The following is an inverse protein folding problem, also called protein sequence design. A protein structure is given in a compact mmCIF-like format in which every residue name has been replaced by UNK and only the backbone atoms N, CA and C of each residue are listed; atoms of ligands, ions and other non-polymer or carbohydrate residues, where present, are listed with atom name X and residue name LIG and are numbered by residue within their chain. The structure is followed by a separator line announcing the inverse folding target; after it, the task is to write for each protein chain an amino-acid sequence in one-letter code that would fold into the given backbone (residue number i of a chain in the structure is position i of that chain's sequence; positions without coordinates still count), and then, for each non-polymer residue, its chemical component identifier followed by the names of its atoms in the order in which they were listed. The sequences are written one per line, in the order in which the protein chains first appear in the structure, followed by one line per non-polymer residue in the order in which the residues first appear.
data_IF_057890413624
#
_entry.id   IF_057890413624
#
_cell.length_a   1.000
_cell.length_b   1.000
_cell.length_c   1.000
_cell.angle_alpha   90.00
_cell.angle_beta   90.00
_cell.angle_gamma   90.00
#
_symmetry.space_group_name_H-M   'P 1'
#
loop_
_entity.id
_entity.type
_entity.pdbx_description
1 polymer ?
#
# COMPACT_ATOMS: atom_id res chain seq x y z
N UNK A 1 15.00 -25.74 -13.75
CA UNK A 1 15.51 -24.40 -13.98
C UNK A 1 14.78 -23.98 -13.62
N UNK A 2 15.36 -23.04 -12.55
CA UNK A 2 14.87 -21.51 -11.58
C UNK A 2 15.37 -20.67 -12.54
N UNK A 3 14.17 -19.51 -13.21
CA UNK A 3 14.42 -18.86 -14.59
C UNK A 3 15.35 -17.57 -13.76
N UNK A 4 16.62 -17.13 -14.32
CA UNK A 4 17.45 -16.25 -13.85
C UNK A 4 17.28 -14.75 -14.61
N UNK A 5 16.16 -14.50 -14.97
CA UNK A 5 15.15 -13.59 -15.66
C UNK A 5 14.87 -12.52 -14.77
N UNK A 6 14.93 -13.09 -13.49
CA UNK A 6 13.50 -12.30 -12.35
C UNK A 6 14.39 -11.04 -11.33
N UNK A 7 15.56 -10.74 -11.57
CA UNK A 7 16.08 -9.92 -10.28
C UNK A 7 15.61 -8.27 -10.92
N UNK A 8 15.87 -7.89 -12.15
CA UNK A 8 15.35 -6.60 -12.34
C UNK A 8 14.05 -6.40 -12.80
N UNK A 9 13.17 -7.79 -13.19
CA UNK A 9 11.86 -7.11 -13.31
C UNK A 9 11.17 -7.28 -11.99
N UNK A 10 11.66 -7.60 -10.88
CA UNK A 10 11.32 -7.57 -9.55
C UNK A 10 11.90 -6.14 -8.64
N UNK A 11 13.09 -5.65 -9.35
CA UNK A 11 13.77 -4.12 -9.12
C UNK A 11 12.39 -3.48 -9.43
N UNK A 12 12.24 -3.47 -11.14
CA UNK A 12 11.26 -2.70 -11.96
C UNK A 12 9.93 -2.36 -11.41
N UNK A 13 9.17 -3.80 -10.76
CA UNK A 13 7.57 -4.09 -10.68
C UNK A 13 7.88 -3.07 -8.95
N UNK A 14 9.07 -3.24 -8.03
CA UNK A 14 8.97 -2.73 -6.55
C UNK A 14 9.21 -0.83 -6.84
N UNK A 15 9.59 -0.80 -7.89
CA UNK A 15 9.94 0.44 -8.43
C UNK A 15 8.10 1.61 -8.99
N UNK A 16 7.65 0.54 -9.94
CA UNK A 16 6.42 0.99 -10.03
C UNK A 16 5.54 0.72 -9.04
N UNK A 17 5.03 0.06 -8.03
CA UNK A 17 4.00 0.46 -6.81
C UNK A 17 4.50 1.49 -6.20
N UNK A 18 6.27 1.82 -5.70
CA UNK A 18 6.25 2.78 -5.05
C UNK A 18 5.82 4.24 -5.81
N UNK A 19 6.05 4.06 -7.11
CA UNK A 19 5.23 5.09 -7.92
C UNK A 19 3.52 5.33 -7.87
N UNK A 20 3.31 4.21 -7.86
CA UNK A 20 1.94 4.27 -7.64
C UNK A 20 1.11 4.22 -6.59
N UNK A 21 2.10 3.86 -5.77
CA UNK A 21 1.39 4.49 -4.27
C UNK A 21 1.53 5.74 -3.74
N UNK A 22 2.59 6.53 -4.16
CA UNK A 22 2.72 8.29 -4.04
C UNK A 22 2.05 8.86 -4.91
N UNK A 23 1.31 8.58 -6.17
CA UNK A 23 0.29 9.30 -6.40
C UNK A 23 -1.05 9.07 -6.10
N UNK A 24 -0.85 7.83 -5.59
CA UNK A 24 -2.61 7.09 -4.63
C UNK A 24 -2.43 8.35 -3.55
N UNK A 25 -0.93 8.66 -2.73
CA UNK A 25 -1.19 8.88 -1.62
C UNK A 25 -1.63 10.54 -1.80
N UNK A 26 -1.24 11.30 -3.10
CA UNK A 26 -0.96 12.57 -3.60
C UNK A 26 -2.61 12.94 -3.87
N UNK A 27 -2.92 11.98 -4.99
CA UNK A 27 -4.43 12.24 -5.04
C UNK A 27 -5.35 12.33 -3.89
N UNK A 28 -5.34 11.67 -2.47
CA UNK A 28 -5.98 11.32 -1.54
C UNK A 28 -6.16 12.37 -0.54
N UNK A 29 -4.84 13.05 -0.77
CA UNK A 29 -5.26 14.63 0.11
C UNK A 29 -5.17 15.56 -0.43
N UNK A 30 -5.23 15.62 -2.14
CA UNK A 30 -6.22 16.50 -2.85
C UNK A 30 -7.47 16.21 -3.02
N UNK A 31 -7.84 14.77 -2.70
CA UNK A 31 -9.13 14.40 -2.81
C UNK A 31 -9.59 14.34 -4.50
N UNK A 32 -8.40 13.84 -5.28
CA UNK A 32 -8.10 13.73 -6.96
C UNK A 32 -8.81 12.05 -7.23
N UNK A 33 -9.30 12.15 -8.06
CA UNK A 33 -10.00 10.59 -8.34
C UNK A 33 -9.12 10.10 -9.34
N UNK A 34 -8.43 8.81 -9.25
CA UNK A 34 -7.63 8.31 -10.13
C UNK A 34 -8.38 7.51 -11.19
N UNK A 35 -8.31 7.29 -12.58
CA UNK A 35 -8.77 6.68 -14.14
C UNK A 35 -8.13 5.38 -13.45
N UNK A 36 -8.94 4.24 -13.28
CA UNK A 36 -8.75 2.89 -12.93
C UNK A 36 -9.35 1.97 -14.17
N UNK A 37 -8.98 1.39 -15.17
CA UNK A 37 -9.25 0.54 -16.13
C UNK A 37 -10.18 -0.47 -15.37
N UNK A 38 -11.66 -1.06 -15.52
CA UNK A 38 -12.02 -2.09 -14.67
C UNK A 38 -13.49 -2.66 -15.82
N UNK A 39 -13.49 -3.90 -16.06
CA UNK A 39 -14.79 -4.27 -16.95
C UNK A 39 -14.78 -3.75 -18.24
N UNK A 40 -13.74 -3.40 -19.13
CA UNK A 40 -13.85 -2.34 -20.30
C UNK A 40 -14.54 -1.25 -19.98
N UNK A 41 -14.09 -0.43 -19.19
CA UNK A 41 -14.90 0.89 -19.04
C UNK A 41 -13.38 1.53 -18.05
N UNK A 42 -13.09 2.96 -18.49
CA UNK A 42 -12.85 3.98 -17.04
C UNK A 42 -13.74 4.05 -16.02
N UNK A 43 -13.31 3.66 -14.93
CA UNK A 43 -13.98 4.36 -13.44
C UNK A 43 -12.98 5.06 -12.73
N UNK A 44 -13.69 6.32 -12.12
CA UNK A 44 -12.99 7.29 -11.27
C UNK A 44 -12.99 7.21 -9.72
N UNK A 45 -11.93 6.13 -9.13
CA UNK A 45 -11.98 5.87 -8.20
C UNK A 45 -11.08 6.86 -6.79
N UNK A 46 -11.35 7.04 -5.69
CA UNK A 46 -10.49 7.91 -4.99
C UNK A 46 -9.64 6.37 -4.11
N UNK A 47 -8.38 6.64 -4.79
CA UNK A 47 -7.51 5.20 -3.84
C UNK A 47 -8.39 5.38 -2.17
N UNK A 48 -8.54 3.72 -1.97
CA UNK A 48 -9.28 3.87 -0.74
C UNK A 48 -8.09 3.13 0.25
N UNK A 49 -8.24 3.18 1.76
CA UNK A 49 -7.01 2.85 2.35
C UNK A 49 -7.50 1.40 2.48
N UNK A 50 -6.71 0.72 1.75
CA UNK A 50 -6.36 -1.25 2.49
C UNK A 50 -5.70 -0.68 3.99
N UNK A 51 -6.27 -0.38 4.81
CA UNK A 51 -5.61 -0.28 6.32
C UNK A 51 -5.22 -1.70 6.98
N UNK A 52 -4.07 -2.14 6.55
CA UNK A 52 -3.51 -3.53 7.39
C UNK A 52 -3.58 -2.81 8.48
N UNK A 53 -4.31 -2.69 9.30
CA UNK A 53 -4.01 -2.68 10.98
C UNK A 53 -3.52 -3.95 11.57
N UNK A 54 -2.12 -3.61 11.26
CA UNK A 54 -0.98 -4.18 12.21
C UNK A 54 -0.81 -3.84 13.53
N UNK A 55 -2.59 -4.21 14.28
CA UNK A 55 -2.36 -3.82 15.45
C UNK A 55 -1.29 -4.74 16.48
N UNK A 56 -0.08 -4.15 16.52
CA UNK A 56 0.52 -4.29 17.86
C UNK A 56 -0.32 -4.45 18.66
N UNK A 57 -0.97 -5.90 19.06
CA UNK A 57 -1.59 -5.98 20.66
C UNK A 57 -0.72 -5.51 21.61
N UNK A 58 -0.85 -4.06 21.55
CA UNK A 58 -0.33 -3.76 23.05
C UNK A 58 -0.76 -4.87 24.51
N UNK A 59 0.21 -5.97 24.43
CA UNK A 59 -0.09 -7.02 25.80
C UNK A 59 0.55 -5.93 26.67
N UNK A 60 -0.92 -5.05 27.44
CA UNK A 60 -0.07 -4.06 28.67
C UNK A 60 0.42 -5.04 29.79
N UNK A 61 1.72 -5.15 30.01
CA UNK A 61 2.63 -5.54 31.12
C UNK A 61 2.23 -4.37 32.14
N UNK A 62 1.13 -4.78 33.19
CA UNK A 62 0.69 -4.18 34.46
C UNK A 62 2.25 -4.52 35.31
N UNK A 63 3.36 -3.50 35.20
CA UNK A 63 4.29 -3.30 36.50
C UNK A 63 3.57 -2.86 37.25
N UNK A 64 3.58 -3.54 38.53
CA UNK A 64 3.73 -3.47 39.83
C UNK A 64 4.20 -1.97 40.10
N UNK A 65 4.10 -0.53 40.73
CA UNK A 65 4.49 0.60 41.53
C UNK A 65 4.34 -0.18 42.70
N UNK A 66 5.50 -0.64 43.46
CA UNK A 66 5.88 -0.54 44.88
C UNK A 66 6.42 0.43 44.97
N UNK A 67 5.68 0.82 46.53
CA UNK A 67 5.69 2.24 47.11
C UNK A 67 6.74 1.76 48.35
#
# INVERSE_FOLDING_TARGET
MMKMHNKYGIIGLKALQRAAAKVAEDARKNNYKIPIWKNGRIEYEVPGIIHEQSGAVDHGNSGSFDK
#
